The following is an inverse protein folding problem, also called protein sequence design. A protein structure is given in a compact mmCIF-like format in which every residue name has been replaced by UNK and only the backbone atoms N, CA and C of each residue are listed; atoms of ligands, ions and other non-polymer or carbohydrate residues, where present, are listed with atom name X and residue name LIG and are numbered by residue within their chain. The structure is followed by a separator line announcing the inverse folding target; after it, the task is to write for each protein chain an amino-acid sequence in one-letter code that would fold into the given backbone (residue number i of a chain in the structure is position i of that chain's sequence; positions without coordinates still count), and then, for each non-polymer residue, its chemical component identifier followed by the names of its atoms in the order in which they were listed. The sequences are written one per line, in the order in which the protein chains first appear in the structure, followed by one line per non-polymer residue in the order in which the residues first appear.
data_IF_352741483939
#
_entry.id   IF_352741483939
#
_cell.length_a   1.000
_cell.length_b   1.000
_cell.length_c   1.000
_cell.angle_alpha   90.00
_cell.angle_beta   90.00
_cell.angle_gamma   90.00
#
_symmetry.space_group_name_H-M   'P 1'
#
loop_
_entity.id
_entity.type
_entity.pdbx_description
1 polymer ?
#
# COMPACT_ATOMS: atom_id res chain seq x y z
N UNK A 1 21.46 16.01 -13.71
CA UNK A 1 20.55 15.33 -12.70
C UNK A 1 21.29 15.09 -11.86
N UNK A 2 20.78 15.52 -10.46
CA UNK A 2 22.11 14.47 -9.36
C UNK A 2 20.73 13.43 -8.79
N UNK A 3 21.77 12.60 -8.08
CA UNK A 3 21.09 11.39 -7.74
C UNK A 3 21.43 11.63 -6.02
N UNK A 4 20.90 11.11 -4.86
CA UNK A 4 21.15 10.74 -3.69
C UNK A 4 21.69 8.88 -3.71
N UNK A 5 23.23 8.53 -3.42
CA UNK A 5 23.82 7.69 -3.73
C UNK A 5 22.85 6.62 -2.98
N UNK A 6 22.21 7.51 -1.49
CA UNK A 6 21.74 6.13 -0.78
C UNK A 6 20.49 5.98 -1.01
N UNK A 7 19.71 6.79 -1.71
CA UNK A 7 18.33 6.67 -1.94
C UNK A 7 18.44 5.69 -3.26
N UNK A 8 19.50 5.43 -4.00
CA UNK A 8 19.54 4.56 -4.87
C UNK A 8 19.42 3.04 -4.46
N UNK A 9 20.77 3.11 -3.30
CA UNK A 9 21.23 2.36 -2.46
C UNK A 9 19.67 1.37 -2.22
N UNK A 10 19.01 2.06 -1.38
CA UNK A 10 18.07 1.41 -1.25
C UNK A 10 16.88 1.26 -2.26
N UNK A 11 16.88 1.81 -3.27
CA UNK A 11 15.88 1.76 -4.50
C UNK A 11 14.48 2.51 -3.84
N UNK A 12 14.78 3.67 -2.93
CA UNK A 12 13.59 5.07 -2.81
C UNK A 12 13.36 5.08 -4.12
N UNK A 13 11.99 5.66 -4.25
CA UNK A 13 11.28 5.76 -4.98
C UNK A 13 9.98 7.00 -4.62
N UNK A 14 9.22 7.65 -5.38
CA UNK A 14 7.90 8.19 -5.03
C UNK A 14 6.80 7.89 -6.08
N UNK A 15 5.78 7.78 -5.68
CA UNK A 15 4.56 7.75 -6.34
C UNK A 15 3.08 8.80 -5.85
N UNK A 16 2.78 8.92 -6.95
CA UNK A 16 1.37 9.58 -6.53
C UNK A 16 0.08 8.57 -6.48
N UNK A 17 -0.63 8.76 -5.51
CA UNK A 17 -1.74 8.36 -5.05
C UNK A 17 -2.69 9.10 -4.86
N UNK A 18 -4.03 7.84 -4.82
CA UNK A 18 -4.81 8.75 -5.26
C UNK A 18 -6.31 7.87 -4.60
N UNK A 19 -6.88 8.34 -3.61
CA UNK A 19 -7.58 7.24 -3.12
C UNK A 19 -9.14 8.30 -3.31
N UNK A 20 -10.38 7.21 -3.29
CA UNK A 20 -11.97 7.81 -3.14
C UNK A 20 -12.35 7.55 -1.71
N UNK A 21 -12.55 8.79 -1.20
CA UNK A 21 -13.47 8.92 -0.03
C UNK A 21 -14.41 9.57 -0.09
N UNK A 22 -15.41 8.87 0.74
CA UNK A 22 -16.68 9.05 0.76
C UNK A 22 -17.05 10.23 1.14
N UNK A 23 -18.14 10.73 0.51
CA UNK A 23 -18.34 12.36 1.18
C UNK A 23 -19.49 12.16 1.95
N UNK A 24 -20.36 13.34 3.28
CA UNK A 24 -21.46 13.54 3.47
C UNK A 24 -22.74 13.78 2.54
N UNK A 25 -22.09 13.90 1.32
CA UNK A 25 -23.37 14.53 0.55
C UNK A 25 -23.85 13.33 -0.28
N UNK A 26 -24.64 13.51 -0.82
CA UNK A 26 -25.25 12.45 -1.85
C UNK A 26 -25.88 12.81 -3.13
N UNK A 27 -25.88 12.51 -3.98
CA UNK A 27 -26.28 12.78 -5.53
C UNK A 27 -28.09 12.56 -5.65
N UNK A 28 -29.02 13.15 -6.64
CA UNK A 28 -29.83 13.51 -6.95
C UNK A 28 -30.52 12.09 -7.65
N UNK A 29 -29.78 11.07 -7.59
CA UNK A 29 -29.95 9.75 -7.44
C UNK A 29 -29.75 8.86 -6.27
N UNK A 30 -30.15 9.08 -5.22
CA UNK A 30 -29.22 8.50 -3.70
C UNK A 30 -28.15 8.19 -3.20
N UNK A 31 -26.88 8.40 -4.50
CA UNK A 31 -25.88 7.59 -4.05
C UNK A 31 -24.72 8.22 -3.35
N UNK A 32 -23.66 8.19 -2.53
CA UNK A 32 -23.09 8.83 -1.50
C UNK A 32 -22.05 9.62 -2.81
N UNK A 33 -22.17 10.53 -2.50
CA UNK A 33 -20.65 11.20 -3.74
C UNK A 33 -19.24 11.04 -3.06
N UNK A 34 -18.41 10.76 -3.79
CA UNK A 34 -16.71 10.80 -3.39
C UNK A 34 -16.14 11.54 -3.98
N UNK A 35 -15.31 11.56 -3.37
CA UNK A 35 -14.10 13.18 -3.40
C UNK A 35 -12.76 11.98 -3.75
N UNK A 36 -12.23 12.76 -4.56
CA UNK A 36 -10.31 12.16 -4.58
C UNK A 36 -9.73 12.93 -3.85
N UNK A 37 -9.15 12.37 -3.03
CA UNK A 37 -7.71 12.41 -2.39
C UNK A 37 -6.50 12.67 -3.03
N UNK A 38 -5.75 13.03 -3.04
CA UNK A 38 -4.34 12.92 -3.48
C UNK A 38 -3.18 13.24 -3.05
N UNK A 39 -1.85 12.14 -3.11
CA UNK A 39 -1.16 12.59 -2.48
C UNK A 39 0.63 12.00 -3.23
N UNK A 40 1.43 12.07 -2.19
CA UNK A 40 2.77 11.73 -2.93
C UNK A 40 3.56 10.75 -2.22
N UNK A 41 3.22 9.36 -2.17
CA UNK A 41 3.90 8.38 -0.97
C UNK A 41 5.27 8.04 -1.39
N UNK A 42 6.12 8.01 -0.38
CA UNK A 42 7.29 7.82 -0.83
C UNK A 42 7.71 6.53 0.05
N UNK A 43 8.67 5.50 -1.39
CA UNK A 43 8.50 4.23 -0.72
C UNK A 43 10.18 3.82 -0.53
N UNK A 44 10.39 2.90 -0.29
CA UNK A 44 11.78 2.20 -0.40
C UNK A 44 11.55 0.24 -0.77
N UNK A 45 12.20 -0.17 -1.93
CA UNK A 45 12.39 -1.42 -2.02
C UNK A 45 12.46 -2.27 -1.14
N UNK A 46 11.46 -3.30 -0.61
CA UNK A 46 11.62 -4.40 0.25
C UNK A 46 12.08 -5.60 -0.59
N UNK A 47 13.37 -5.89 0.43
CA UNK A 47 13.75 -6.96 -0.59
C UNK A 47 13.38 -8.47 -1.19
N UNK A 48 13.35 -9.14 -2.03
CA UNK A 48 12.41 -9.93 -2.59
C UNK A 48 12.29 -10.70 -1.33
N UNK A 49 12.93 -11.74 -0.38
CA UNK A 49 13.18 -12.40 0.33
C UNK A 49 12.45 -12.30 1.59
N UNK A 50 11.66 -11.24 1.87
CA UNK A 50 11.36 -10.57 2.45
C UNK A 50 9.56 -10.54 2.09
N UNK A 51 9.44 -9.87 1.00
CA UNK A 51 8.22 -9.75 0.41
C UNK A 51 7.90 -11.50 0.43
N UNK A 52 8.58 -12.65 -0.02
CA UNK A 52 7.94 -13.77 0.20
C UNK A 52 7.88 -14.49 1.22
N UNK A 53 8.42 -14.10 2.55
CA UNK A 53 7.88 -14.60 3.69
C UNK A 53 6.99 -13.96 3.98
N UNK A 54 6.40 -12.49 3.83
CA UNK A 54 5.24 -11.84 4.20
C UNK A 54 4.15 -12.64 3.44
N UNK A 55 4.60 -12.93 1.96
CA UNK A 55 3.09 -13.36 1.72
C UNK A 55 2.67 -14.88 2.05
N UNK A 56 3.56 -15.62 2.24
CA UNK A 56 3.93 -16.70 3.05
C UNK A 56 3.11 -16.90 4.64
N UNK A 57 3.72 -15.92 5.24
CA UNK A 57 2.81 -15.66 6.70
C UNK A 57 1.08 -15.03 6.81
N UNK A 58 0.91 -14.51 5.52
CA UNK A 58 -0.43 -13.96 5.19
C UNK A 58 -1.17 -14.87 4.81
N UNK A 59 -0.77 -16.45 3.47
CA UNK A 59 -1.07 -17.72 3.32
C UNK A 59 -1.54 -18.08 4.38
N UNK A 60 -0.98 -18.37 5.42
CA UNK A 60 -0.71 -19.44 6.44
C UNK A 60 -1.99 -18.95 7.17
N UNK A 61 -2.22 -17.51 7.72
CA UNK A 61 -3.24 -16.76 8.29
C UNK A 61 -4.62 -17.02 7.48
N UNK A 62 -4.81 -16.84 6.31
CA UNK A 62 -5.50 -17.14 5.46
C UNK A 62 -6.16 -18.24 5.78
N UNK A 63 -5.16 -18.87 5.48
CA UNK A 63 -5.62 -20.99 5.76
C UNK A 63 -6.51 -21.13 6.80
N UNK A 64 -5.30 -20.37 7.97
CA UNK A 64 -5.89 -20.85 9.36
C UNK A 64 -7.77 -20.16 9.63
N UNK A 65 -8.04 -19.04 8.58
CA UNK A 65 -9.79 -18.41 8.72
C UNK A 65 -9.72 -19.39 7.99
N UNK A 66 -10.23 -19.99 6.53
CA UNK A 66 -10.55 -20.85 6.26
C UNK A 66 -10.77 -21.88 6.63
N UNK A 67 -9.88 -22.75 7.33
CA UNK A 67 -10.01 -23.77 8.53
C UNK A 67 -10.84 -23.92 9.30
N UNK A 68 -11.37 -22.69 9.89
CA UNK A 68 -11.96 -22.29 11.30
C UNK A 68 -13.52 -23.34 10.67
N UNK A 69 -13.59 -23.68 11.79
CA UNK A 69 -15.23 -24.73 11.91
C UNK A 69 -16.32 -23.36 11.86
N UNK A 70 -17.60 -23.91 11.16
CA UNK A 70 -18.42 -22.82 10.79
C UNK A 70 -19.11 -22.57 12.36
N UNK A 71 -18.99 -23.00 13.20
CA UNK A 71 -19.25 -22.90 14.78
C UNK A 71 -18.48 -22.24 15.74
N UNK A 72 -16.79 -21.87 14.87
CA UNK A 72 -15.85 -20.69 15.45
C UNK A 72 -16.53 -19.83 15.97
N UNK A 73 -15.99 -19.51 17.47
CA UNK A 73 -16.46 -18.40 18.51
C UNK A 73 -16.45 -16.73 17.30
N UNK A 74 -16.71 -15.82 17.62
CA UNK A 74 -17.04 -14.75 16.53
C UNK A 74 -15.68 -14.53 18.14
N UNK A 75 -15.12 -14.36 18.65
CA UNK A 75 -13.71 -13.78 19.02
C UNK A 75 -12.24 -14.44 18.37
N UNK A 76 -12.17 -15.21 17.83
CA UNK A 76 -11.21 -16.33 17.15
C UNK A 76 -11.31 -16.12 15.86
N UNK A 77 -12.93 -15.59 15.48
CA UNK A 77 -12.54 -15.09 13.73
C UNK A 77 -12.56 -13.44 13.55
N UNK A 78 -12.32 -13.12 14.69
CA UNK A 78 -12.15 -11.32 15.47
C UNK A 78 -10.41 -11.35 15.24
N UNK A 79 -9.77 -12.55 16.05
CA UNK A 79 -8.18 -12.35 16.02
C UNK A 79 -7.55 -12.95 15.08
N UNK A 80 -7.98 -13.67 14.21
CA UNK A 80 -7.35 -14.04 12.91
C UNK A 80 -7.95 -12.22 11.98
N UNK A 81 -8.82 -11.87 11.80
CA UNK A 81 -9.15 -10.88 11.31
C UNK A 81 -7.84 -9.77 11.37
N UNK A 82 -8.06 -9.74 13.15
CA UNK A 82 -7.03 -8.49 13.74
C UNK A 82 -5.14 -9.03 13.12
N UNK A 83 -4.91 -10.21 13.12
CA UNK A 83 -3.71 -10.41 12.56
C UNK A 83 -3.37 -10.53 11.24
N UNK A 84 -4.21 -10.81 10.27
CA UNK A 84 -4.07 -10.05 8.92
C UNK A 84 -4.03 -8.87 9.11
N UNK A 85 -4.79 -8.10 9.77
CA UNK A 85 -4.40 -6.63 9.53
C UNK A 85 -3.09 -6.07 10.31
N UNK A 86 -2.95 -6.59 11.17
CA UNK A 86 -1.41 -6.26 11.91
C UNK A 86 -0.41 -6.50 11.09
N UNK A 87 -0.30 -7.88 10.72
CA UNK A 87 0.65 -8.08 9.52
C UNK A 87 0.87 -7.34 8.11
N UNK A 88 -0.37 -6.57 7.71
CA UNK A 88 0.05 -5.92 6.40
C UNK A 88 0.05 -4.95 6.75
N UNK A 89 0.00 -4.48 7.86
CA UNK A 89 0.18 -2.96 8.34
C UNK A 89 1.80 -3.14 8.99
N UNK A 90 2.28 -3.41 9.73
CA UNK A 90 3.28 -4.04 9.65
C UNK A 90 4.17 -4.06 8.42
N UNK A 91 4.03 -4.88 7.23
CA UNK A 91 4.20 -4.95 5.85
C UNK A 91 4.37 -3.45 5.10
N UNK A 92 3.49 -2.74 5.46
CA UNK A 92 3.35 -1.88 4.52
C UNK A 92 4.19 -0.53 5.11
N UNK A 93 4.79 -0.09 6.77
CA UNK A 93 5.18 0.34 7.50
C UNK A 93 6.77 -0.21 7.12
N UNK A 94 7.46 -1.15 6.53
CA UNK A 94 8.63 -1.63 6.10
C UNK A 94 9.13 -0.62 4.83
N UNK A 95 7.67 -0.50 3.55
CA UNK A 95 8.20 0.31 2.83
C UNK A 95 7.78 1.52 2.45
N UNK A 96 6.85 1.96 3.01
CA UNK A 96 6.20 3.54 3.06
C UNK A 96 6.76 4.38 4.19
N UNK A 97 7.62 4.55 3.91
CA UNK A 97 8.71 5.77 4.34
C UNK A 97 7.85 7.48 4.86
N UNK A 98 7.10 8.00 3.94
CA UNK A 98 6.92 9.09 4.03
C UNK A 98 5.16 9.36 2.90
N UNK A 99 5.10 10.32 2.66
CA UNK A 99 3.85 11.15 2.41
C UNK A 99 4.35 12.57 2.25
N UNK A 100 3.95 12.79 1.10
CA UNK A 100 4.04 14.28 0.51
C UNK A 100 2.64 15.31 0.14
N UNK A 101 2.56 15.96 -0.01
CA UNK A 101 1.53 17.09 -1.13
C UNK A 101 1.81 16.98 -2.45
N UNK A 102 1.17 16.58 -2.82
CA UNK A 102 1.03 16.38 -4.50
C UNK A 102 0.92 18.39 -5.11
N UNK A 103 1.72 18.39 -5.71
CA UNK A 103 1.93 19.67 -6.86
C UNK A 103 0.94 20.24 -7.09
N UNK A 104 -0.14 19.51 -7.35
CA UNK A 104 -1.23 20.38 -8.03
C UNK A 104 -2.59 19.98 -7.48
N UNK A 105 -2.45 19.43 -6.13
CA UNK A 105 -3.51 19.49 -5.29
C UNK A 105 -3.37 19.47 -3.83
N UNK A 106 -4.45 19.85 -3.09
CA UNK A 106 -4.19 20.52 -1.32
C UNK A 106 -3.76 18.93 -0.70
N UNK A 107 -3.25 19.06 0.35
CA UNK A 107 -3.19 18.10 1.02
C UNK A 107 -4.50 16.92 1.30
N UNK A 108 -4.52 15.87 1.35
CA UNK A 108 -5.99 15.37 1.66
C UNK A 108 -6.31 15.51 3.11
N UNK A 109 -4.53 14.71 3.85
CA UNK A 109 -4.85 14.15 5.26
C UNK A 109 -4.70 15.72 6.34
N UNK A 110 -5.65 15.61 7.30
CA UNK A 110 -5.85 17.40 8.18
C UNK A 110 -5.91 17.00 9.37
N UNK A 111 -5.04 17.12 10.63
CA UNK A 111 -5.27 16.78 12.05
C UNK A 111 -5.87 18.35 12.61
N UNK A 112 -7.02 18.80 12.61
CA UNK A 112 -7.69 20.40 12.85
C UNK A 112 -7.54 20.65 11.79
N UNK A 113 -6.36 21.83 11.74
CA UNK A 113 -5.90 22.99 10.64
C UNK A 113 -4.47 22.48 10.17
N UNK A 114 -3.47 21.52 10.70
CA UNK A 114 -2.43 21.32 10.57
C UNK A 114 -2.44 20.22 9.63
N UNK A 115 -1.25 19.97 8.69
CA UNK A 115 -0.91 18.49 8.21
C UNK A 115 -0.91 17.67 8.76
N UNK A 116 -1.90 16.35 8.51
CA UNK A 116 -1.51 14.95 9.11
C UNK A 116 -0.50 14.05 8.78
N UNK A 117 0.33 13.86 9.47
CA UNK A 117 1.75 13.15 8.86
C UNK A 117 1.97 11.73 9.64
N UNK A 118 1.47 11.35 11.02
CA UNK A 118 1.17 9.97 11.35
C UNK A 118 0.61 9.20 10.46
N UNK A 119 1.81 8.49 9.54
CA UNK A 119 1.35 7.50 8.52
C UNK A 119 0.95 6.34 9.50
N UNK A 120 1.20 5.53 10.69
CA UNK A 120 0.74 4.57 11.50
C UNK A 120 -1.12 4.67 11.61
N UNK A 121 -1.38 6.15 12.14
CA UNK A 121 -2.90 6.31 12.40
C UNK A 121 -3.68 5.76 10.75
N UNK A 122 -2.24 6.58 9.76
CA UNK A 122 -3.38 6.36 8.36
C UNK A 122 -4.01 5.07 7.82
N UNK A 123 -2.35 4.32 8.45
CA UNK A 123 -2.85 2.43 8.00
C UNK A 123 -4.01 1.77 8.70
N UNK A 124 -4.86 2.59 9.73
CA UNK A 124 -5.69 1.97 10.03
C UNK A 124 -7.28 2.31 9.28
N UNK A 125 -6.74 2.83 8.13
CA UNK A 125 -7.39 3.51 7.06
C UNK A 125 -7.81 2.21 5.99
N UNK A 126 -8.81 1.44 5.76
CA UNK A 126 -8.41 0.36 4.58
C UNK A 126 -8.13 1.08 3.42
N UNK A 127 -9.08 2.14 2.85
CA UNK A 127 -8.77 2.98 1.67
C UNK A 127 -7.40 3.88 1.10
N UNK A 128 -6.82 4.22 2.47
CA UNK A 128 -5.25 4.11 1.97
C UNK A 128 -4.44 3.13 2.13
N UNK A 129 -4.66 2.08 3.09
CA UNK A 129 -3.73 1.04 2.75
C UNK A 129 -3.89 -0.23 1.47
N UNK A 130 -5.03 -0.39 0.93
CA UNK A 130 -4.83 -0.71 -0.21
C UNK A 130 -4.21 0.37 -1.43
N UNK A 131 -4.85 1.80 -1.88
CA UNK A 131 -4.09 2.71 -2.12
C UNK A 131 -2.53 2.41 -2.11
N UNK A 132 -2.24 2.83 -1.16
CA UNK A 132 -0.38 2.77 -1.19
C UNK A 132 0.10 1.44 -1.39
N UNK A 133 -0.36 0.55 -1.04
CA UNK A 133 -0.18 -1.30 -1.29
C UNK A 133 -0.04 -1.12 -3.21
N UNK A 134 -1.04 -0.90 -3.92
CA UNK A 134 -1.37 -0.67 -4.97
C UNK A 134 -0.38 -0.27 -6.16
N UNK A 135 -0.11 1.04 -5.43
CA UNK A 135 1.24 2.39 -5.80
C UNK A 135 2.01 1.59 -5.90
N UNK A 136 2.71 1.05 -4.75
CA UNK A 136 4.10 0.10 -4.43
C UNK A 136 4.25 -1.21 -5.42
N UNK A 137 3.05 -1.81 -5.53
CA UNK A 137 2.78 -3.03 -6.44
C UNK A 137 3.37 -3.05 -7.84
N UNK A 138 2.43 -1.84 -8.37
CA UNK A 138 2.94 -1.38 -9.86
C UNK A 138 4.39 -1.09 -9.90
N UNK A 139 4.74 -0.40 -9.13
CA UNK A 139 6.26 0.04 -9.52
C UNK A 139 6.94 -1.19 -9.44
N UNK A 140 7.37 -2.00 -8.16
CA UNK A 140 7.77 -3.31 -8.23
C UNK A 140 7.30 -4.21 -9.80
N UNK A 141 6.56 -4.51 -9.75
CA UNK A 141 5.82 -5.37 -11.02
C UNK A 141 6.69 -5.11 -12.26
N UNK A 142 5.94 -2.73 -12.56
CA UNK A 142 6.88 -2.32 -13.75
C UNK A 142 8.74 -2.92 -14.06
N UNK A 143 9.23 -2.92 -12.41
CA UNK A 143 10.58 -3.21 -12.56
C UNK A 143 11.20 -4.66 -12.74
N UNK A 144 9.96 -5.50 -12.52
CA UNK A 144 9.99 -6.89 -12.61
C UNK A 144 9.99 -7.04 -14.35
N UNK A 145 8.88 -6.64 -14.76
CA UNK A 145 8.54 -6.77 -16.30
C UNK A 145 9.59 -6.12 -17.22
N UNK A 146 10.53 -4.94 -16.98
CA UNK A 146 11.36 -4.22 -17.68
C UNK A 146 13.08 -5.39 -17.46
N UNK A 147 12.96 -5.89 -16.60
CA UNK A 147 14.31 -6.99 -16.19
C UNK A 147 13.27 -8.24 -16.90
N UNK A 148 12.69 -8.44 -16.96
CA UNK A 148 12.14 -10.03 -17.61
C UNK A 148 12.27 -9.63 -19.42
N UNK A 149 11.85 -8.42 -19.75
CA UNK A 149 12.04 -7.85 -21.43
C UNK A 149 13.01 -7.87 -21.62
N UNK A 150 14.20 -7.28 -20.45
CA UNK A 150 15.86 -6.90 -21.21
C UNK A 150 16.60 -8.42 -21.23
N UNK A 151 16.18 -9.49 -20.35
CA UNK A 151 17.18 -10.87 -20.17
C UNK A 151 16.22 -11.58 -21.30
N UNK A 152 14.98 -11.69 -21.90
CA UNK A 152 14.50 -12.14 -23.29
C UNK A 152 15.18 -11.82 -24.62
N UNK A 153 15.11 -10.46 -24.83
CA UNK A 153 15.55 -9.71 -25.63
C UNK A 153 17.50 -9.60 -25.65
N UNK A 154 17.66 -10.29 -25.00
CA UNK A 154 18.93 -10.39 -24.36
C UNK A 154 19.66 -11.69 -25.10
N UNK A 155 18.88 -12.58 -24.67
CA UNK A 155 18.88 -14.28 -25.25
C UNK A 155 18.22 -14.74 -26.68
N UNK A 156 17.66 -13.38 -27.11
CA UNK A 156 17.31 -13.31 -29.02
C UNK A 156 18.53 -12.93 -29.47
N UNK A 157 19.42 -12.28 -29.12
CA UNK A 157 20.30 -11.77 -29.74
C UNK A 157 21.87 -12.70 -29.78
N UNK A 158 21.22 -13.87 -29.41
CA UNK A 158 22.65 -14.74 -29.40
C UNK A 158 22.83 -15.93 -30.19
#
# INVERSE_FOLDING_TARGET
MQFQVEALKEGRFKKPVEISVPSEEMNNAGKTIYHKAHFVAEYINVDDKEREANQKQLQEISDKAEALPDDASFEDRQKLTKAVKTLKNSFIQKYLVGIEKHKKHPFPFLSGKEEFKDIPILLDIRLFQEAVSDAYEDEINKNQNEKLSKVLSGNLKR
#
